data_IF_852865607188
#
_entry.id   IF_852865607188
#
_cell.length_a   1.000
_cell.length_b   1.000
_cell.length_c   1.000
_cell.angle_alpha   90.00
_cell.angle_beta   90.00
_cell.angle_gamma   90.00
#
_symmetry.space_group_name_H-M   'P 1'
#
loop_
_entity.id
_entity.type
_entity.pdbx_description
1 polymer ?
#
# COMPACT_ATOMS: atom_id res chain seq x y z
N UNK A 1 -3.30 -8.17 3.37
CA UNK A 1 -2.28 -8.77 2.69
C UNK A 1 -0.77 -8.07 2.61
N UNK A 2 -0.50 -6.89 3.04
CA UNK A 2 0.45 -5.90 3.08
C UNK A 2 1.17 -6.82 4.57
N UNK A 3 1.25 -6.85 5.72
CA UNK A 3 1.77 -7.61 7.13
C UNK A 3 2.20 -9.03 6.46
N UNK A 4 1.67 -9.64 5.48
CA UNK A 4 1.34 -10.93 5.77
C UNK A 4 2.55 -11.25 4.31
N UNK A 5 2.78 -10.24 3.49
CA UNK A 5 3.80 -10.30 2.13
C UNK A 5 5.06 -10.78 3.22
N UNK A 6 5.78 -11.59 2.89
CA UNK A 6 6.86 -11.93 3.38
C UNK A 6 8.17 -11.06 2.21
N UNK A 7 7.87 -10.59 0.92
CA UNK A 7 8.06 -10.25 0.18
C UNK A 7 8.46 -8.63 0.16
N UNK A 8 7.54 -8.13 0.94
CA UNK A 8 7.71 -6.81 1.47
C UNK A 8 8.87 -6.44 2.41
N UNK A 9 10.11 -5.26 2.35
CA UNK A 9 10.91 -4.99 3.46
C UNK A 9 9.39 -4.31 4.44
N UNK A 10 10.20 -3.83 5.78
CA UNK A 10 9.86 -3.48 6.71
C UNK A 10 8.94 -1.89 6.45
N UNK A 11 9.96 -1.03 5.44
CA UNK A 11 9.90 0.19 4.80
C UNK A 11 8.74 -0.14 4.11
N UNK A 12 8.66 -0.49 3.20
CA UNK A 12 8.05 -0.68 2.17
C UNK A 12 6.16 -0.86 2.70
N UNK A 13 6.12 -1.82 4.30
CA UNK A 13 4.95 -2.14 4.60
C UNK A 13 4.60 -1.11 5.43
N UNK A 14 5.58 0.22 6.05
CA UNK A 14 5.07 0.94 6.68
C UNK A 14 4.57 2.04 5.58
N UNK A 15 4.93 2.56 4.60
CA UNK A 15 4.65 3.53 3.40
C UNK A 15 3.40 2.71 3.17
N UNK A 16 2.82 1.38 2.60
CA UNK A 16 1.74 1.41 2.55
C UNK A 16 0.48 1.36 3.77
N UNK A 17 0.66 1.06 4.70
CA UNK A 17 -0.09 1.03 5.83
C UNK A 17 -0.42 2.41 6.14
N UNK A 18 0.56 3.06 6.02
CA UNK A 18 0.36 4.35 6.36
C UNK A 18 -0.67 5.49 5.11
N UNK A 19 -0.58 4.84 3.75
CA UNK A 19 -1.20 4.84 3.16
C UNK A 19 -2.82 4.55 2.88
N UNK A 20 -2.75 3.12 3.41
CA UNK A 20 -3.84 2.65 3.44
C UNK A 20 -4.90 3.32 4.60
N UNK A 21 -3.99 3.69 6.01
CA UNK A 21 -4.67 4.51 6.86
C UNK A 21 -5.27 6.05 6.55
N UNK A 22 -4.12 6.70 6.10
CA UNK A 22 -4.61 7.82 5.06
C UNK A 22 -5.99 7.93 4.11
N UNK A 23 -5.77 6.78 3.30
CA UNK A 23 -7.09 6.69 2.57
C UNK A 23 -8.41 6.40 3.35
N UNK A 24 -8.73 5.38 4.36
CA UNK A 24 -9.42 5.55 5.38
C UNK A 24 -9.70 6.44 5.90
N UNK A 25 -9.05 7.50 5.98
CA UNK A 25 -9.37 8.26 6.77
C UNK A 25 -9.80 9.73 5.97
N UNK A 26 -9.60 9.51 4.87
CA UNK A 26 -10.14 10.31 3.44
C UNK A 26 -11.39 9.94 3.53
N UNK A 27 -11.48 8.37 3.00
CA UNK A 27 -13.09 7.95 2.95
C UNK A 27 -13.93 8.10 4.16
N UNK A 28 -13.20 8.12 5.62
CA UNK A 28 -14.40 8.24 6.90
C UNK A 28 -14.45 9.69 6.46
N UNK A 29 -14.13 10.70 6.38
CA UNK A 29 -14.60 12.49 5.75
C UNK A 29 -15.63 12.73 4.86
N UNK A 30 -14.97 11.81 3.80
CA UNK A 30 -16.31 12.35 2.89
C UNK A 30 -17.47 11.44 2.59
N UNK A 31 -17.64 9.99 4.08
CA UNK A 31 -18.90 9.74 4.23
C UNK A 31 -19.44 11.02 5.26
N UNK A 32 -18.75 11.48 6.05
CA UNK A 32 -19.14 12.32 6.75
C UNK A 32 -20.10 13.73 6.34
N UNK A 33 -19.25 13.75 4.67
CA UNK A 33 -19.45 14.81 3.89
C UNK A 33 -20.57 15.33 3.34
N UNK A 34 -21.20 13.67 3.11
CA UNK A 34 -22.38 12.98 2.07
C UNK A 34 -23.50 13.56 2.74
N UNK A 35 -24.36 14.01 1.75
CA UNK A 35 -25.47 14.39 2.20
C UNK A 35 -27.20 13.64 1.70
N UNK A 36 -26.58 12.78 1.20
CA UNK A 36 -27.48 11.52 0.77
C UNK A 36 -26.59 9.74 0.66
N UNK A 37 -28.06 9.24 0.87
CA UNK A 37 -27.53 8.08 0.71
C UNK A 37 -27.15 7.45 -0.42
N UNK A 38 -26.69 7.73 -2.08
CA UNK A 38 -26.00 7.75 -2.76
C UNK A 38 -24.55 7.89 -2.88
N UNK A 39 -24.62 9.30 -2.14
CA UNK A 39 -23.40 9.75 -2.23
C UNK A 39 -22.44 9.13 -1.20
N UNK A 40 -23.10 8.43 -0.01
CA UNK A 40 -22.31 7.67 0.92
C UNK A 40 -21.69 6.69 0.67
N UNK A 41 -22.57 5.82 -0.92
CA UNK A 41 -22.33 4.38 -1.18
C UNK A 41 -21.46 4.77 -1.79
N UNK A 42 -21.54 5.96 -3.13
CA UNK A 42 -19.92 6.17 -3.40
C UNK A 42 -18.67 6.48 -2.68
N UNK A 43 -18.89 6.86 -1.20
CA UNK A 43 -18.00 7.56 -1.17
C UNK A 43 -17.45 6.18 -0.28
N UNK A 44 -18.11 5.07 -0.13
CA UNK A 44 -17.47 4.04 0.68
C UNK A 44 -16.84 2.95 -0.57
N UNK A 45 -17.41 3.19 -1.97
CA UNK A 45 -16.92 1.92 -2.82
C UNK A 45 -15.34 3.01 -3.36
N UNK A 46 -15.79 3.88 -3.74
CA UNK A 46 -13.99 4.81 -3.73
C UNK A 46 -13.16 4.71 -2.81
N UNK A 47 -13.52 4.91 -1.58
CA UNK A 47 -12.50 4.49 -0.11
C UNK A 47 -12.00 3.49 -0.46
N UNK A 48 -13.08 2.17 -0.58
CA UNK A 48 -12.40 0.88 -0.45
C UNK A 48 -11.80 0.24 -1.66
N UNK A 49 -11.99 1.09 -3.22
CA UNK A 49 -11.25 0.79 -3.91
C UNK A 49 -10.13 1.49 -3.93
N UNK A 50 -9.23 2.67 -3.28
CA UNK A 50 -8.18 3.24 -2.70
C UNK A 50 -7.58 2.09 -1.68
N UNK A 51 -8.27 2.42 -0.87
CA UNK A 51 -7.09 1.23 0.23
C UNK A 51 -7.18 0.14 -0.22
N UNK A 52 -7.76 -0.97 -1.65
CA UNK A 52 -7.67 -2.01 -1.66
C UNK A 52 -6.40 -1.58 -2.52
N UNK A 53 -5.94 -0.55 -3.31
CA UNK A 53 -4.83 -0.60 -4.65
C UNK A 53 -3.85 0.16 -3.31
N UNK A 54 -3.83 0.12 -2.51
CA UNK A 54 -2.56 0.41 -1.33
C UNK A 54 -1.88 -0.47 -1.24
N UNK A 55 -2.27 -1.41 -1.66
CA UNK A 55 -1.46 -3.26 -1.34
C UNK A 55 -0.74 -3.01 -3.01
N UNK A 56 1.04 -2.95 -2.95
CA UNK A 56 1.50 -3.35 -3.65
C UNK A 56 2.18 -4.53 -3.39
N UNK A 57 2.22 -5.71 -3.83
CA UNK A 57 3.46 -6.86 -3.84
C UNK A 57 4.58 -6.33 -4.14
N UNK A 58 5.34 -7.05 -2.82
CA UNK A 58 7.43 -6.72 -3.12
C UNK A 58 7.61 -7.64 -4.08
N UNK A 59 8.83 -6.81 -4.42
CA UNK A 59 9.81 -8.22 -5.60
C UNK A 59 9.93 -9.30 -5.10
N UNK A 60 10.22 -10.55 -5.92
CA UNK A 60 10.33 -11.52 -5.55
C UNK A 60 11.41 -11.91 -5.07
N UNK A 61 11.55 -12.69 -3.75
CA UNK A 61 13.00 -12.76 -2.97
C UNK A 61 14.35 -13.28 -3.65
N UNK A 62 14.25 -13.63 -4.99
CA UNK A 62 14.70 -14.33 -5.88
C UNK A 62 15.64 -12.85 -6.62
N UNK A 63 14.14 -11.98 -6.87
CA UNK A 63 14.83 -10.51 -7.42
C UNK A 63 15.69 -9.96 -6.65
N UNK A 64 15.60 -10.18 -5.53
CA UNK A 64 15.89 -9.01 -4.47
C UNK A 64 17.14 -9.73 -3.83
N UNK A 65 17.40 -10.91 -3.99
CA UNK A 65 18.71 -11.04 -3.77
C UNK A 65 19.95 -10.70 -4.58
N UNK A 66 19.23 -11.05 -6.02
CA UNK A 66 19.54 -11.10 -7.04
C UNK A 66 20.35 -9.49 -7.16
N UNK A 67 19.77 -8.17 -7.15
CA UNK A 67 19.89 -6.99 -6.66
C UNK A 67 21.04 -6.60 -5.86
N UNK A 68 21.00 -7.69 -4.73
CA UNK A 68 21.44 -7.30 -3.57
C UNK A 68 22.90 -7.87 -3.92
N UNK A 69 23.36 -8.78 -4.70
CA UNK A 69 24.79 -9.28 -4.74
C UNK A 69 25.42 -8.61 -6.20
N UNK A 70 24.53 -8.19 -6.93
CA UNK A 70 24.95 -7.25 -7.91
C UNK A 70 25.62 -6.00 -7.23
N UNK A 71 24.81 -5.19 -5.71
CA UNK A 71 25.17 -4.06 -5.70
C UNK A 71 26.30 -4.46 -4.78
N UNK A 72 26.81 -5.66 -3.62
CA UNK A 72 28.20 -6.11 -3.32
C UNK A 72 29.29 -6.04 -4.34
N UNK A 73 28.90 -6.42 -5.19
CA UNK A 73 30.21 -6.97 -6.56
C UNK A 73 30.57 -5.44 -7.01
N UNK A 74 29.69 -4.18 -7.32
CA UNK A 74 29.69 -3.11 -7.61
C UNK A 74 30.80 -2.07 -6.61
N UNK A 75 30.48 -2.29 -5.07
CA UNK A 75 31.04 -1.51 -4.48
C UNK A 75 32.57 -2.42 -4.38
N UNK A 76 32.62 -3.70 -4.46
CA UNK A 76 33.96 -4.26 -4.29
C UNK A 76 34.89 -4.02 -5.35
N UNK A 77 34.40 -3.45 -6.71
CA UNK A 77 35.18 -2.64 -7.59
C UNK A 77 36.53 -1.52 -7.47
#
# INVERSE_FOLDING_TARGET
KINGDATLTTAEKAAQSEAVDADKAAGEKSIDAASNADAINQAVADGTTKIQNDYKPGKSLDDQKDAAKANLDKVAE
#
